data_IF_903718961844
#
_entry.id   IF_903718961844
#
_cell.length_a   1.000
_cell.length_b   1.000
_cell.length_c   1.000
_cell.angle_alpha   90.00
_cell.angle_beta   90.00
_cell.angle_gamma   90.00
#
_symmetry.space_group_name_H-M   'P 1'
#
loop_
_entity.id
_entity.type
_entity.pdbx_description
1 polymer ?
#
# COMPACT_ATOMS: atom_id res chain seq x y z
N UNK A 1 0.40 -22.78 -32.92
CA UNK A 1 -0.51 -22.69 -30.94
C UNK A 1 0.98 -22.18 -30.26
N UNK A 2 2.40 -22.10 -30.07
CA UNK A 2 2.97 -21.74 -29.53
C UNK A 2 2.89 -20.37 -28.97
N UNK A 3 2.79 -19.64 -29.94
CA UNK A 3 2.72 -17.98 -29.55
C UNK A 3 1.75 -17.52 -29.19
N UNK A 4 0.58 -18.23 -29.47
CA UNK A 4 -1.02 -17.87 -28.85
C UNK A 4 -0.64 -17.87 -27.46
N UNK A 5 -0.35 -18.70 -27.26
CA UNK A 5 -0.19 -18.98 -25.52
C UNK A 5 1.23 -17.42 -24.91
N UNK A 6 2.11 -17.70 -25.64
CA UNK A 6 2.96 -16.08 -25.29
C UNK A 6 2.58 -14.80 -25.07
N UNK A 7 1.51 -14.48 -25.91
CA UNK A 7 1.32 -13.46 -26.08
C UNK A 7 0.12 -13.19 -24.94
N UNK A 8 -0.35 -14.53 -24.82
CA UNK A 8 -1.76 -14.08 -23.72
C UNK A 8 -0.88 -14.36 -22.36
N UNK A 9 0.58 -14.78 -22.05
CA UNK A 9 0.93 -14.56 -20.76
C UNK A 9 1.51 -13.15 -20.77
N UNK A 10 2.17 -12.56 -21.61
CA UNK A 10 2.74 -11.27 -21.77
C UNK A 10 1.71 -10.30 -21.87
N UNK A 11 0.37 -10.29 -21.96
CA UNK A 11 -0.70 -9.47 -22.07
C UNK A 11 -1.10 -9.49 -20.28
N UNK A 12 -1.19 -10.99 -19.62
CA UNK A 12 -1.38 -10.65 -18.52
C UNK A 12 -0.54 -9.92 -17.31
N UNK A 13 0.84 -10.14 -17.99
CA UNK A 13 1.53 -9.44 -16.65
C UNK A 13 1.26 -7.64 -16.83
N UNK A 14 1.11 -7.08 -17.88
CA UNK A 14 0.76 -6.12 -18.33
C UNK A 14 -0.46 -4.90 -17.35
N UNK A 15 -1.64 -6.61 -16.86
CA UNK A 15 -2.68 -5.79 -15.99
C UNK A 15 -2.46 -5.66 -14.25
N UNK A 16 -0.99 -5.62 -13.80
CA UNK A 16 -0.94 -5.41 -12.52
C UNK A 16 0.08 -4.18 -12.11
N UNK A 17 -0.63 -3.17 -11.65
CA UNK A 17 -1.26 -2.48 -10.58
C UNK A 17 -2.46 -1.60 -10.93
N UNK A 18 -3.56 -2.03 -10.92
CA UNK A 18 -4.96 -1.30 -10.90
C UNK A 18 -5.04 -0.54 -9.33
N UNK A 19 -4.47 -1.35 -8.38
CA UNK A 19 -5.17 -1.12 -7.30
C UNK A 19 -3.93 -0.28 -6.32
N UNK A 20 -3.97 1.47 -6.33
CA UNK A 20 -2.91 1.74 -6.15
C UNK A 20 -3.48 2.33 -4.24
N UNK A 21 -3.30 2.79 -3.31
CA UNK A 21 -3.58 2.96 -2.26
C UNK A 21 -2.68 3.94 -2.22
N UNK A 22 -3.40 5.69 -2.32
CA UNK A 22 -2.61 6.33 -2.13
C UNK A 22 -2.24 7.06 -0.86
N UNK A 23 -1.31 7.18 -0.20
CA UNK A 23 -0.72 7.68 0.94
C UNK A 23 -0.83 9.20 0.78
N UNK A 24 -2.05 9.66 1.39
CA UNK A 24 -2.06 11.10 1.10
C UNK A 24 -1.54 12.17 2.55
N UNK A 25 -0.79 11.27 3.40
CA UNK A 25 0.37 11.59 4.87
C UNK A 25 0.12 10.46 5.62
N UNK A 26 1.05 11.04 6.45
CA UNK A 26 1.66 10.12 7.41
C UNK A 26 1.64 11.49 9.28
N UNK A 27 1.44 10.51 10.37
CA UNK A 27 1.76 11.44 11.63
C UNK A 27 2.11 10.28 12.65
N UNK A 28 3.63 10.78 12.93
CA UNK A 28 4.68 9.90 14.18
C UNK A 28 4.10 10.09 15.26
N UNK A 29 3.61 9.03 16.12
CA UNK A 29 3.28 8.90 16.77
C UNK A 29 4.18 8.26 18.34
N UNK A 30 5.30 7.89 18.25
CA UNK A 30 6.16 7.41 18.86
C UNK A 30 7.56 7.54 18.52
N UNK A 31 8.62 8.35 18.87
CA UNK A 31 9.74 8.56 18.22
C UNK A 31 10.99 7.35 18.87
N UNK A 32 11.34 6.60 17.55
CA UNK A 32 12.68 5.63 18.15
C UNK A 32 14.33 5.79 17.59
N UNK A 33 14.86 5.53 18.80
CA UNK A 33 16.29 6.12 18.60
C UNK A 33 16.95 5.43 17.23
N UNK A 34 16.32 4.28 17.00
CA UNK A 34 17.14 3.17 16.13
C UNK A 34 16.07 2.81 14.94
N UNK A 35 15.92 3.19 13.41
CA UNK A 35 14.92 2.48 12.80
C UNK A 35 13.51 3.78 12.69
N UNK A 36 13.10 3.38 11.45
CA UNK A 36 11.92 4.29 11.33
C UNK A 36 10.47 4.52 12.72
N UNK A 37 10.09 5.84 12.98
CA UNK A 37 9.02 6.09 14.30
C UNK A 37 7.92 5.19 13.92
N UNK A 38 7.27 4.66 14.95
CA UNK A 38 6.18 4.32 14.55
C UNK A 38 4.92 5.61 14.03
N UNK A 39 3.90 5.11 13.19
CA UNK A 39 3.20 6.13 12.60
C UNK A 39 1.82 5.68 12.60
N UNK A 40 0.54 6.49 12.02
CA UNK A 40 -0.20 6.67 11.16
C UNK A 40 -0.28 7.03 9.66
N UNK A 41 -0.65 6.06 8.87
CA UNK A 41 -0.61 6.53 7.62
C UNK A 41 -2.04 6.63 7.44
N UNK A 42 -2.24 7.82 6.66
CA UNK A 42 -3.77 7.96 5.97
C UNK A 42 -3.79 7.43 4.31
N UNK A 43 -4.35 6.81 4.23
CA UNK A 43 -4.75 6.13 2.57
C UNK A 43 -5.75 6.75 1.77
N UNK A 44 -6.08 7.10 0.66
CA UNK A 44 -7.23 7.36 0.18
C UNK A 44 -7.30 6.16 -1.02
N UNK A 45 -8.87 5.60 -0.84
CA UNK A 45 -9.55 4.96 -1.83
C UNK A 45 -10.91 5.51 -2.41
N UNK A 46 -10.67 5.27 -3.97
CA UNK A 46 -11.80 5.77 -4.18
C UNK A 46 -12.87 4.46 -4.50
N UNK A 47 -14.20 4.91 -4.14
CA UNK A 47 -15.19 4.14 -4.13
C UNK A 47 -15.40 3.68 -5.64
N UNK A 48 -15.89 2.04 -5.58
CA UNK A 48 -16.02 2.03 -6.80
C UNK A 48 -17.36 2.06 -7.62
N UNK A 49 -18.48 1.63 -6.27
CA UNK A 49 -20.05 1.95 -6.91
C UNK A 49 -20.15 3.51 -6.85
N UNK A 50 -19.75 4.38 -6.17
CA UNK A 50 -19.80 5.81 -6.16
C UNK A 50 -19.10 7.04 -7.18
N UNK A 51 -19.19 7.13 -7.94
CA UNK A 51 -18.14 8.17 -8.65
C UNK A 51 -18.11 9.61 -7.45
N UNK A 52 -16.55 9.95 -7.59
CA UNK A 52 -16.73 11.34 -6.57
C UNK A 52 -16.11 11.11 -5.67
N UNK A 53 -16.42 9.72 -4.70
CA UNK A 53 -16.61 9.90 -3.48
C UNK A 53 -15.15 8.98 -3.18
N UNK A 54 -14.27 9.15 -2.32
CA UNK A 54 -12.71 9.23 -1.70
C UNK A 54 -12.96 8.84 -0.53
N UNK A 55 -13.00 7.60 0.11
CA UNK A 55 -12.68 6.97 1.65
C UNK A 55 -11.49 7.18 2.26
N UNK A 56 -11.00 7.80 3.28
CA UNK A 56 -9.78 8.20 4.04
C UNK A 56 -10.15 6.90 5.15
N UNK A 57 -8.49 6.31 4.80
CA UNK A 57 -8.62 5.11 6.01
C UNK A 57 -7.01 5.23 6.69
N UNK A 58 -7.24 5.50 8.15
CA UNK A 58 -5.90 5.02 8.88
C UNK A 58 -5.30 3.98 9.54
N UNK A 59 -4.51 3.75 9.38
CA UNK A 59 -3.87 2.76 9.48
C UNK A 59 -2.44 2.78 10.28
N UNK A 60 -2.22 2.50 11.57
CA UNK A 60 -0.80 1.91 12.31
C UNK A 60 -0.26 1.51 11.69
N UNK A 61 0.83 2.29 11.41
CA UNK A 61 2.32 1.25 10.80
C UNK A 61 3.48 1.09 12.06
N UNK A 62 3.95 -0.26 12.48
CA UNK A 62 5.05 -0.29 13.72
C UNK A 62 6.45 -0.16 12.98
N UNK A 63 6.88 0.97 13.89
CA UNK A 63 8.67 1.83 13.33
C UNK A 63 9.24 0.31 14.22
N UNK A 64 10.96 0.82 14.13
CA UNK A 64 12.06 0.51 14.20
C UNK A 64 12.53 -0.58 13.86
N UNK A 65 13.11 -1.18 14.09
CA UNK A 65 14.38 -2.29 12.75
C UNK A 65 13.18 -2.59 12.47
N UNK A 66 12.32 -3.99 13.06
CA UNK A 66 11.69 -4.86 12.30
C UNK A 66 10.13 -3.88 11.54
N UNK A 67 10.07 -2.62 11.60
CA UNK A 67 9.05 -2.06 11.22
C UNK A 67 9.82 -1.76 9.66
N UNK A 68 10.85 -0.82 9.56
CA UNK A 68 11.99 -1.14 8.89
C UNK A 68 12.09 -2.12 7.99
N UNK A 69 12.44 -2.86 8.20
CA UNK A 69 12.62 -4.68 7.42
C UNK A 69 10.96 -5.06 7.06
N UNK A 70 9.95 -4.99 7.18
CA UNK A 70 8.80 -5.36 6.82
C UNK A 70 8.51 -6.21 7.46
N UNK A 71 9.03 -6.88 8.74
CA UNK A 71 8.84 -7.65 9.82
C UNK A 71 7.64 -7.43 11.00
N UNK A 72 7.78 -6.54 10.83
CA UNK A 72 6.72 -5.93 12.04
C UNK A 72 5.02 -6.49 11.55
N UNK A 73 4.49 -6.81 12.73
CA UNK A 73 3.10 -6.95 12.57
C UNK A 73 2.64 -5.34 13.05
N UNK A 74 1.23 -4.70 11.75
CA UNK A 74 1.10 -3.65 12.35
C UNK A 74 -0.17 -4.06 13.33
N UNK A 75 -0.33 -3.47 14.38
CA UNK A 75 -1.36 -3.36 15.46
C UNK A 75 -2.12 -2.20 15.96
#
# INVERSE_FOLDING_TARGET
MKYKHLILSLSLIMLGPLAHAEEIGSVDTVFKMIGPDHKIVVEAFDDPDVKNVTCYVSRAKTGGIKGGLGLAEDT
#
